data_IF_958044084780
#
_entry.id   IF_958044084780
#
_cell.length_a   1.000
_cell.length_b   1.000
_cell.length_c   1.000
_cell.angle_alpha   90.00
_cell.angle_beta   90.00
_cell.angle_gamma   90.00
#
_symmetry.space_group_name_H-M   'P 1'
#
loop_
_entity.id
_entity.type
_entity.pdbx_description
1 polymer ?
#
# COMPACT_ATOMS: atom_id res chain seq x y z
N UNK A 1 -6.80 -25.31 -11.05
CA UNK A 1 -5.48 -25.25 -12.55
C UNK A 1 -4.70 -24.64 -11.93
N UNK A 2 -3.54 -24.94 -12.31
CA UNK A 2 -2.36 -24.21 -11.83
C UNK A 2 -2.26 -23.11 -12.84
N UNK A 3 -1.97 -23.20 -14.07
CA UNK A 3 -1.86 -22.08 -15.12
C UNK A 3 -2.81 -21.11 -14.61
N UNK A 4 -4.18 -21.05 -14.17
CA UNK A 4 -5.06 -20.22 -13.51
C UNK A 4 -4.19 -19.16 -12.56
N UNK A 5 -3.84 -19.98 -11.61
CA UNK A 5 -3.65 -19.29 -10.06
C UNK A 5 -1.86 -18.83 -10.95
N UNK A 6 -1.46 -19.10 -11.35
CA UNK A 6 -0.22 -18.61 -12.39
C UNK A 6 -0.43 -17.17 -12.65
N UNK A 7 -1.34 -17.28 -13.35
CA UNK A 7 -1.85 -16.19 -14.06
C UNK A 7 -2.46 -15.19 -13.86
N UNK A 8 -3.10 -15.54 -12.47
CA UNK A 8 -3.80 -14.40 -11.69
C UNK A 8 -2.72 -13.54 -10.73
N UNK A 9 -1.78 -14.98 -10.41
CA UNK A 9 -0.81 -14.28 -9.24
C UNK A 9 0.41 -12.89 -10.35
N UNK A 10 0.75 -13.21 -11.57
CA UNK A 10 0.98 -12.46 -12.37
C UNK A 10 0.43 -11.19 -12.49
N UNK A 11 -1.09 -11.34 -12.49
CA UNK A 11 -1.97 -9.86 -13.18
C UNK A 11 -1.97 -9.00 -11.99
N UNK A 12 -2.20 -9.77 -10.51
CA UNK A 12 -2.24 -9.03 -9.16
C UNK A 12 -0.67 -8.64 -8.98
N UNK A 13 0.38 -9.08 -9.40
CA UNK A 13 1.75 -8.36 -9.21
C UNK A 13 2.11 -7.38 -9.76
N UNK A 14 1.86 -7.30 -11.19
CA UNK A 14 1.56 -6.30 -12.44
C UNK A 14 0.57 -4.98 -11.25
N UNK A 15 -0.13 -5.35 -11.10
CA UNK A 15 -1.52 -4.12 -10.64
C UNK A 15 -0.82 -3.24 -9.72
N UNK A 16 -0.25 -4.19 -8.41
CA UNK A 16 0.34 -3.84 -7.64
C UNK A 16 1.56 -2.83 -7.55
N UNK A 17 2.46 -3.64 -8.76
CA UNK A 17 3.60 -2.50 -8.71
C UNK A 17 2.98 -1.25 -9.47
N UNK A 18 2.35 -1.55 -10.62
CA UNK A 18 1.59 -0.42 -11.08
C UNK A 18 1.24 0.79 -10.38
N UNK A 19 0.72 0.72 -9.30
CA UNK A 19 0.24 1.31 -7.98
C UNK A 19 1.29 2.10 -7.22
N UNK A 20 2.38 1.01 -7.18
CA UNK A 20 3.35 0.89 -6.71
C UNK A 20 4.42 2.16 -7.06
N UNK A 21 4.27 2.75 -8.21
CA UNK A 21 5.39 3.02 -8.86
C UNK A 21 5.26 4.46 -8.43
N UNK A 22 4.76 5.31 -8.05
CA UNK A 22 4.49 6.33 -7.86
C UNK A 22 4.97 7.20 -7.23
N UNK A 23 5.27 8.77 -6.87
CA UNK A 23 5.91 9.14 -5.73
C UNK A 23 4.98 9.56 -4.47
N UNK A 24 5.37 9.41 -3.47
CA UNK A 24 4.43 9.75 -2.58
C UNK A 24 4.28 11.44 -2.14
N UNK A 25 3.09 11.68 -1.70
CA UNK A 25 2.91 13.25 -1.00
C UNK A 25 2.97 12.93 0.43
N UNK A 26 2.38 12.05 1.05
CA UNK A 26 2.31 11.39 3.00
C UNK A 26 1.52 10.34 2.62
N UNK A 27 1.66 9.89 4.08
CA UNK A 27 1.43 8.39 4.30
C UNK A 27 0.06 8.74 5.37
N UNK A 28 -0.68 8.00 5.56
CA UNK A 28 -1.26 7.96 6.98
C UNK A 28 -1.45 6.79 7.17
N UNK A 29 -1.95 6.28 8.76
CA UNK A 29 -2.21 5.00 9.29
C UNK A 29 -3.56 5.18 9.83
N UNK A 30 -4.70 4.32 9.35
CA UNK A 30 -5.98 4.48 9.82
C UNK A 30 -6.26 3.01 10.75
N UNK A 31 -6.97 3.50 11.56
CA UNK A 31 -7.57 2.34 12.65
C UNK A 31 -9.00 2.29 11.75
N UNK A 32 -9.16 1.30 11.45
CA UNK A 32 -10.66 1.06 10.73
C UNK A 32 -11.89 0.96 11.52
N UNK A 33 -12.02 0.22 12.44
CA UNK A 33 -12.58 0.28 13.56
C UNK A 33 -12.44 1.34 14.38
N UNK A 34 -11.76 2.42 14.94
CA UNK A 34 -12.10 3.90 15.70
C UNK A 34 -12.40 5.19 14.47
N UNK A 35 -12.00 4.45 13.35
CA UNK A 35 -12.48 5.66 11.69
C UNK A 35 -11.31 6.63 12.10
N UNK A 36 -10.19 6.28 13.10
CA UNK A 36 -9.11 7.41 12.75
C UNK A 36 -8.02 7.13 12.30
N UNK A 37 -7.56 8.24 11.61
CA UNK A 37 -6.59 8.48 10.69
C UNK A 37 -5.28 9.37 11.15
N UNK A 38 -3.96 8.91 11.14
CA UNK A 38 -2.76 10.12 11.43
C UNK A 38 -1.76 9.81 10.78
N UNK A 39 -0.91 10.77 9.90
CA UNK A 39 -0.03 10.95 9.38
C UNK A 39 1.08 10.16 9.87
N UNK A 40 2.20 9.45 9.04
CA UNK A 40 3.51 8.44 9.59
C UNK A 40 3.87 8.96 8.90
N UNK A 41 3.80 9.41 7.93
CA UNK A 41 5.04 10.07 7.08
C UNK A 41 4.94 10.69 5.97
N UNK A 42 5.33 11.97 5.11
CA UNK A 42 6.02 12.50 4.02
C UNK A 42 6.85 12.40 2.96
N UNK A 43 6.75 12.77 2.05
CA UNK A 43 7.56 12.93 0.92
C UNK A 43 7.93 11.54 0.63
N UNK A 44 7.94 10.50 0.12
CA UNK A 44 8.57 8.92 -0.06
C UNK A 44 8.04 8.41 -1.25
N UNK A 45 8.30 6.93 -1.18
CA UNK A 45 7.77 6.31 -2.28
C UNK A 45 7.83 4.58 -1.53
N UNK A 46 7.40 3.63 -2.68
CA UNK A 46 6.77 2.55 -2.26
C UNK A 46 7.96 1.62 -3.09
N UNK A 47 8.45 0.99 -2.19
CA UNK A 47 9.08 -0.47 -2.34
C UNK A 47 8.79 -1.96 -2.88
N UNK A 48 8.57 -2.23 -3.94
CA UNK A 48 7.52 -3.26 -4.20
C UNK A 48 8.85 -4.57 -4.72
N UNK A 49 9.44 -5.19 -3.87
CA UNK A 49 10.27 -6.54 -4.01
C UNK A 49 10.04 -7.69 -3.36
N UNK A 50 10.08 -8.55 -4.16
CA UNK A 50 10.31 -10.17 -3.48
C UNK A 50 9.31 -10.21 -2.49
N UNK A 51 7.87 -10.29 -3.17
CA UNK A 51 6.76 -10.07 -2.65
C UNK A 51 6.51 -8.83 -1.06
N UNK A 52 7.21 -7.87 -1.56
CA UNK A 52 7.23 -7.44 0.17
C UNK A 52 7.08 -6.20 -0.03
N UNK A 53 5.91 -5.46 0.29
CA UNK A 53 5.96 -3.73 0.15
C UNK A 53 6.52 -3.30 1.52
N UNK A 54 7.52 -2.06 1.25
CA UNK A 54 7.78 -1.22 2.08
C UNK A 54 7.85 0.31 1.67
N UNK A 55 7.68 0.77 2.50
CA UNK A 55 7.40 2.50 2.07
C UNK A 55 8.27 3.34 3.17
N UNK A 56 9.08 3.83 2.64
CA UNK A 56 10.19 4.86 2.93
C UNK A 56 9.76 6.14 2.27
N UNK A 57 9.76 6.91 3.61
CA UNK A 57 9.71 8.70 4.12
C UNK A 57 10.37 9.35 4.06
N UNK A 58 10.68 10.43 3.58
CA UNK A 58 11.94 10.81 4.08
C UNK A 58 13.28 10.45 4.39
N UNK A 59 13.44 9.45 3.38
CA UNK A 59 14.77 8.36 4.13
C UNK A 59 14.51 7.29 5.27
N UNK A 60 13.35 7.56 5.64
CA UNK A 60 12.98 6.53 7.01
C UNK A 60 12.25 5.10 6.39
N UNK A 61 11.90 4.42 6.92
CA UNK A 61 11.46 2.87 6.36
C UNK A 61 9.93 3.11 7.56
N UNK A 62 8.85 3.71 7.22
CA UNK A 62 7.86 3.82 7.73
C UNK A 62 6.47 2.30 7.62
N UNK A 63 6.73 1.67 6.84
CA UNK A 63 5.91 0.94 7.10
C UNK A 63 6.10 -0.47 5.91
N UNK A 64 6.28 -1.77 6.45
CA UNK A 64 6.87 -2.94 5.44
C UNK A 64 6.40 -4.16 6.08
N UNK A 65 5.55 -4.77 4.70
CA UNK A 65 4.79 -5.98 5.17
C UNK A 65 4.95 -6.81 3.88
N UNK A 66 4.57 -8.30 4.16
CA UNK A 66 5.10 -9.05 3.18
C UNK A 66 3.49 -8.79 1.96
N UNK A 67 3.34 -8.88 0.97
CA UNK A 67 2.39 -8.83 0.06
C UNK A 67 0.95 -9.52 0.25
N UNK A 68 1.21 -10.79 1.25
CA UNK A 68 0.23 -11.75 1.23
C UNK A 68 -0.48 -11.22 2.43
N UNK A 69 0.34 -10.71 3.59
CA UNK A 69 -0.55 -10.30 4.82
C UNK A 69 -1.63 -9.31 4.26
N UNK A 70 -1.28 -8.64 2.98
CA UNK A 70 -2.19 -7.34 2.50
C UNK A 70 -3.42 -7.19 1.47
N UNK A 71 -4.29 -6.59 1.96
CA UNK A 71 -5.47 -6.19 0.62
C UNK A 71 -4.66 -4.93 0.11
N UNK A 72 -4.16 -4.86 -0.91
CA UNK A 72 -4.20 -3.93 -1.71
C UNK A 72 -4.99 -3.20 -2.86
N UNK A 73 -5.30 -2.13 -2.61
CA UNK A 73 -6.44 -1.22 -3.35
C UNK A 73 -6.12 0.00 -3.75
N UNK A 74 -6.37 0.35 -4.75
CA UNK A 74 -6.74 1.77 -5.28
C UNK A 74 -7.59 2.98 -5.11
N UNK A 75 -7.72 3.64 -3.89
CA UNK A 75 -8.44 5.03 -3.52
C UNK A 75 -9.00 4.67 -5.24
N UNK A 76 -11.13 5.24 -5.03
CA UNK A 76 -11.69 5.72 -5.57
C UNK A 76 -11.29 6.95 -6.75
N UNK A 77 -10.68 8.06 -5.66
CA UNK A 77 -10.13 9.19 -6.20
C UNK A 77 -8.79 8.34 -7.80
N UNK A 78 -8.60 7.63 -7.09
CA UNK A 78 -7.46 7.79 -7.98
C UNK A 78 -5.90 8.12 -8.07
N UNK A 79 -6.07 8.92 -6.80
CA UNK A 79 -5.16 9.38 -6.16
C UNK A 79 -3.53 8.80 -5.06
N UNK A 80 -4.32 7.64 -4.88
CA UNK A 80 -3.58 6.81 -3.84
C UNK A 80 -4.08 5.75 -3.88
N UNK A 81 -3.16 4.49 -3.07
CA UNK A 81 -2.95 3.23 -2.84
C UNK A 81 -3.16 2.86 -1.53
N UNK A 82 -4.06 1.84 -1.07
CA UNK A 82 -4.27 1.83 0.40
C UNK A 82 -3.29 -0.15 0.29
N UNK A 83 -3.42 -0.30 1.93
CA UNK A 83 -2.80 -1.38 2.27
C UNK A 83 -3.71 -1.55 3.36
N UNK A 84 -4.72 -2.76 3.30
CA UNK A 84 -5.07 -3.55 4.44
C UNK A 84 -4.37 -4.33 4.86
N UNK A 85 -5.02 -4.32 6.11
CA UNK A 85 -4.23 -5.59 7.03
C UNK A 85 -4.85 -6.09 8.41
N UNK A 86 -4.34 -6.85 8.93
CA UNK A 86 -5.17 -7.24 10.57
C UNK A 86 -3.82 -6.91 10.91
N UNK A 87 -3.89 -6.54 12.61
CA UNK A 87 -1.99 -6.37 13.09
C UNK A 87 -2.48 -7.49 14.63
N UNK A 88 -1.50 -7.81 15.02
CA UNK A 88 -1.40 -8.76 15.83
C UNK A 88 -2.30 -9.04 16.71
N UNK A 89 -3.36 -7.65 17.71
CA UNK A 89 -4.28 -7.66 18.43
C UNK A 89 -5.37 -7.95 17.35
N UNK A 90 -6.03 -7.82 16.01
CA UNK A 90 -7.25 -8.92 15.71
C UNK A 90 -7.37 -7.47 14.86
N UNK A 91 -6.78 -6.36 15.46
CA UNK A 91 -7.65 -4.94 14.73
C UNK A 91 -7.28 -4.81 13.19
N UNK A 92 -8.31 -4.27 12.56
CA UNK A 92 -8.34 -4.13 11.18
C UNK A 92 -7.66 -2.19 10.57
N UNK A 93 -6.80 -2.79 10.32
CA UNK A 93 -5.68 -1.16 10.07
C UNK A 93 -5.66 -1.11 8.69
N UNK A 94 -5.63 0.38 7.61
CA UNK A 94 -5.13 0.18 6.50
C UNK A 94 -3.80 1.65 6.65
N UNK A 95 -3.25 1.02 5.63
CA UNK A 95 -1.87 2.11 5.49
C UNK A 95 -2.35 3.13 4.19
N UNK A 96 -2.71 4.23 3.87
CA UNK A 96 -2.63 4.51 2.83
C UNK A 96 -2.11 5.55 2.14
N UNK A 97 -1.29 5.62 1.14
CA UNK A 97 -0.52 6.46 0.52
C UNK A 97 -1.02 7.29 -0.64
N UNK A 98 -0.54 8.53 -0.57
CA UNK A 98 -1.61 9.33 -1.13
C UNK A 98 -0.28 9.89 -2.28
N UNK A 99 -0.46 9.85 -3.14
CA UNK A 99 0.02 10.60 -4.57
C UNK A 99 0.62 11.96 -4.36
N UNK A 100 2.00 12.00 -4.85
CA UNK A 100 2.33 13.72 -4.91
C UNK A 100 1.95 13.87 -6.09
N UNK A 101 1.93 13.48 -7.07
CA UNK A 101 0.94 13.70 -8.27
C UNK A 101 -0.26 13.72 -8.56
N UNK A 102 -0.64 14.50 -9.11
CA UNK A 102 -2.33 14.00 -9.22
C UNK A 102 -3.05 14.57 -10.53
N UNK A 103 -2.04 15.45 -11.41
CA UNK A 103 -2.88 15.03 -12.92
C UNK A 103 -2.32 15.59 -13.69
N UNK A 104 -2.37 16.24 -14.58
CA UNK A 104 -1.75 16.57 -15.23
C UNK A 104 -2.38 17.50 -16.22
#
# INVERSE_FOLDING_TARGET
>A
MLFSSKRKARAEHDRIAALCSKELQYVTLRDCAANTESVIGKAGYINFSEEKIMILCDGSLVFSKPVAELTVGELLSKNGVTFTYTDDSGKRMAVVAYYSYYRK
#
